data_IF_886540910324
#
_entry.id   IF_886540910324
#
_cell.length_a   1.000
_cell.length_b   1.000
_cell.length_c   1.000
_cell.angle_alpha   90.00
_cell.angle_beta   90.00
_cell.angle_gamma   90.00
#
_symmetry.space_group_name_H-M   'P 1'
#
loop_
_entity.id
_entity.type
_entity.pdbx_description
1 polymer ?
#
# COMPACT_ATOMS: atom_id res chain seq x y z
N UNK A 1 -6.97 13.31 10.99
CA UNK A 1 -6.39 12.02 10.82
C UNK A 1 -7.62 11.52 11.36
N UNK A 2 -8.84 11.40 11.82
CA UNK A 2 -9.73 10.98 13.29
C UNK A 2 -10.91 10.89 12.57
N UNK A 3 -11.20 10.81 11.17
CA UNK A 3 -12.25 9.98 10.82
C UNK A 3 -12.17 8.37 10.47
N UNK A 4 -11.14 8.12 9.72
CA UNK A 4 -10.85 6.21 9.34
C UNK A 4 -10.02 5.43 9.82
N UNK A 5 -9.80 5.72 11.17
CA UNK A 5 -8.42 4.98 11.65
C UNK A 5 -6.98 4.92 10.81
N UNK A 6 -6.76 5.30 10.02
CA UNK A 6 -5.68 5.57 9.04
C UNK A 6 -4.55 6.34 10.13
N UNK A 7 -3.67 5.47 10.45
CA UNK A 7 -1.98 6.00 11.07
C UNK A 7 -1.59 6.06 9.55
N UNK A 8 -1.13 7.92 9.68
CA UNK A 8 0.11 8.68 8.83
C UNK A 8 1.46 8.65 9.42
N UNK A 9 2.49 8.01 8.54
CA UNK A 9 3.59 7.95 9.22
C UNK A 9 4.48 8.99 8.12
N UNK A 10 5.28 10.00 8.64
CA UNK A 10 6.28 10.23 7.49
C UNK A 10 7.94 9.53 7.47
N UNK A 11 8.18 9.13 6.24
CA UNK A 11 8.98 7.96 6.06
C UNK A 11 10.32 9.09 5.69
N UNK A 12 11.38 10.06 6.53
CA UNK A 12 11.74 10.84 6.02
C UNK A 12 13.19 10.23 5.69
N UNK A 13 13.40 9.01 6.51
CA UNK A 13 14.62 8.53 5.62
C UNK A 13 14.68 7.51 4.48
N UNK A 14 13.44 6.89 3.82
CA UNK A 14 12.99 6.54 2.81
C UNK A 14 13.08 4.90 3.10
N UNK A 15 13.37 4.53 4.46
CA UNK A 15 13.31 3.19 5.45
C UNK A 15 11.87 2.40 4.92
N UNK A 16 11.07 2.54 4.32
CA UNK A 16 9.91 1.71 3.95
C UNK A 16 10.60 1.48 2.29
N UNK A 17 10.43 2.69 1.21
CA UNK A 17 11.02 2.57 0.00
C UNK A 17 11.78 1.93 0.09
N UNK A 18 13.06 2.11 0.68
CA UNK A 18 14.22 1.34 0.46
C UNK A 18 14.30 -0.35 0.78
N UNK A 19 13.56 -0.71 1.58
CA UNK A 19 13.04 -1.91 2.62
C UNK A 19 12.72 -2.78 1.43
N UNK A 20 11.32 -2.36 1.03
CA UNK A 20 10.39 -2.79 0.20
C UNK A 20 10.96 -2.75 -1.60
N UNK A 21 12.28 -2.29 -1.85
CA UNK A 21 13.14 -1.81 -2.93
C UNK A 21 12.09 -1.18 -4.09
N UNK A 22 11.09 -0.26 -3.83
CA UNK A 22 9.80 0.12 -4.50
C UNK A 22 10.75 1.23 -5.74
N UNK A 23 11.96 1.51 -5.31
CA UNK A 23 12.63 2.73 -6.15
C UNK A 23 12.38 3.48 -6.01
N UNK A 24 12.16 4.75 -7.25
CA UNK A 24 11.51 6.13 -7.01
C UNK A 24 9.79 5.57 -7.29
N UNK A 25 9.72 6.61 -5.72
CA UNK A 25 7.95 6.25 -5.73
C UNK A 25 7.47 7.78 -5.68
N UNK A 26 8.25 8.84 -5.95
CA UNK A 26 8.02 10.18 -6.53
C UNK A 26 6.98 10.76 -6.26
N UNK A 27 5.79 11.32 -6.06
CA UNK A 27 4.66 11.87 -6.52
C UNK A 27 4.04 10.50 -7.49
N UNK A 28 3.73 9.29 -6.79
CA UNK A 28 3.44 8.14 -7.31
C UNK A 28 2.33 7.51 -5.89
N UNK A 29 1.49 6.57 -6.23
CA UNK A 29 0.71 6.08 -5.46
C UNK A 29 1.55 4.56 -5.06
N UNK A 30 1.77 3.89 -3.95
CA UNK A 30 1.95 2.48 -3.74
C UNK A 30 0.68 1.53 -3.03
N UNK A 31 0.22 0.81 -3.60
CA UNK A 31 -0.86 0.21 -2.52
C UNK A 31 0.25 -1.21 -1.87
N UNK A 32 -0.24 -1.72 -0.75
CA UNK A 32 0.56 -2.98 -0.03
C UNK A 32 -0.70 -3.47 0.57
N UNK A 33 -0.66 -5.13 0.75
CA UNK A 33 -1.35 -5.42 1.80
C UNK A 33 -0.76 -6.72 2.32
N UNK A 34 -0.47 -6.57 3.80
CA UNK A 34 0.04 -7.62 4.26
C UNK A 34 -1.18 -8.38 5.21
N UNK A 35 -1.10 -10.09 4.76
CA UNK A 35 -1.46 -10.52 5.83
C UNK A 35 -1.27 -10.53 7.72
N UNK A 36 -1.98 -11.26 8.42
CA UNK A 36 -1.78 -11.42 9.73
C UNK A 36 -0.38 -12.19 10.19
N UNK A 37 -0.23 -12.74 8.54
CA UNK A 37 1.04 -13.96 9.34
C UNK A 37 2.22 -13.44 8.57
N UNK A 38 2.07 -11.66 7.96
CA UNK A 38 3.26 -11.34 7.49
C UNK A 38 3.64 -11.32 6.06
N UNK A 39 2.67 -11.73 5.37
CA UNK A 39 2.59 -12.10 3.91
C UNK A 39 2.02 -11.14 2.80
N UNK A 40 2.56 -10.50 2.51
CA UNK A 40 2.78 -9.86 1.47
C UNK A 40 2.19 -10.33 -0.20
N UNK A 41 0.37 -9.91 0.23
CA UNK A 41 -0.45 -10.22 -0.64
C UNK A 41 -1.27 -9.43 -1.75
N UNK A 42 -0.46 -8.52 -1.62
CA UNK A 42 -0.68 -7.31 -2.95
C UNK A 42 -0.55 -6.53 -2.85
N UNK A 43 0.31 -5.95 -4.26
CA UNK A 43 1.33 -4.98 -4.20
C UNK A 43 0.91 -4.09 -5.63
N UNK A 44 0.77 -2.84 -5.70
CA UNK A 44 0.50 -2.15 -6.87
C UNK A 44 1.25 -0.83 -6.73
N UNK A 45 2.33 -0.53 -7.55
CA UNK A 45 2.98 1.35 -7.79
C UNK A 45 2.86 1.50 -8.94
N UNK A 46 2.38 2.85 -9.08
CA UNK A 46 2.07 3.39 -10.06
C UNK A 46 0.81 4.07 -10.21
N UNK A 47 0.63 4.70 -11.09
CA UNK A 47 -0.93 5.39 -11.34
C UNK A 47 -1.93 4.23 -11.25
N UNK A 48 -2.71 4.78 -10.03
CA UNK A 48 -4.03 3.42 -9.59
C UNK A 48 -5.47 3.69 -10.73
N UNK A 49 -5.51 3.07 -11.42
CA UNK A 49 -6.75 3.01 -12.83
C UNK A 49 -8.05 2.55 -11.63
N UNK A 50 -9.14 2.92 -11.97
CA UNK A 50 -10.28 2.46 -11.20
C UNK A 50 -10.60 0.94 -11.28
N UNK A 51 -10.09 0.27 -12.28
CA UNK A 51 -9.50 -1.39 -12.06
C UNK A 51 -8.89 -2.04 -10.82
N UNK A 52 -7.26 -1.11 -10.80
CA UNK A 52 -6.71 -1.65 -9.54
C UNK A 52 -7.27 -0.70 -8.29
N UNK A 53 -8.43 -0.15 -8.44
CA UNK A 53 -8.85 0.07 -6.74
C UNK A 53 -9.76 -1.15 -6.76
N UNK A 54 -10.62 -1.48 -8.16
CA UNK A 54 -11.37 -2.61 -7.60
C UNK A 54 -11.11 -4.07 -6.95
N UNK A 55 -9.59 -4.67 -8.06
CA UNK A 55 -9.38 -5.62 -7.60
C UNK A 55 -8.11 -5.38 -6.12
N UNK A 56 -8.04 -4.28 -5.46
CA UNK A 56 -7.34 -3.97 -4.35
C UNK A 56 -8.37 -4.04 -3.32
N UNK A 57 -9.73 -3.46 -3.56
CA UNK A 57 -11.27 -3.92 -2.62
C UNK A 57 -11.26 -5.36 -2.55
N UNK A 58 -11.60 -6.00 -3.86
CA UNK A 58 -11.39 -7.46 -3.30
C UNK A 58 -10.44 -8.37 -2.91
N UNK A 59 -9.40 -8.27 -3.32
CA UNK A 59 -8.24 -8.89 -2.13
C UNK A 59 -8.83 -8.42 -0.71
N UNK A 60 -8.86 -7.15 -0.23
CA UNK A 60 -9.16 -6.88 1.16
C UNK A 60 -10.24 -7.57 1.49
N UNK A 61 -11.11 -7.54 0.81
CA UNK A 61 -12.75 -7.96 1.60
C UNK A 61 -12.05 -9.91 1.81
N UNK A 62 -11.22 -10.39 1.38
CA UNK A 62 -11.13 -11.70 2.10
C UNK A 62 -9.86 -11.97 2.76
N UNK A 63 -9.55 -10.64 3.58
CA UNK A 63 -8.80 -10.78 4.96
C UNK A 63 -9.12 -9.90 6.17
N UNK A 64 -10.35 -9.83 5.76
CA UNK A 64 -11.25 -8.59 6.59
C UNK A 64 -12.07 -9.57 7.68
#
# INVERSE_FOLDING_TARGET
TASNGATVLADQNNTLRDAWQLGDCNNMFVLLLVSKEGDLVFMRKGPLSDADKKEFYQVVQKYR
#
